data_IF_923156801637
#
_entry.id   IF_923156801637
#
_cell.length_a   1.000
_cell.length_b   1.000
_cell.length_c   1.000
_cell.angle_alpha   90.00
_cell.angle_beta   90.00
_cell.angle_gamma   90.00
#
_symmetry.space_group_name_H-M   'P 1'
#
loop_
_entity.id
_entity.type
_entity.pdbx_description
1 polymer ?
#
# COMPACT_ATOMS: atom_id res chain seq x y z
N UNK A 1 -5.58 -10.03 12.33
CA UNK A 1 -7.04 -9.57 11.32
C UNK A 1 -6.27 -8.57 10.22
N UNK A 2 -5.70 -9.39 8.99
CA UNK A 2 -5.38 -7.94 7.61
C UNK A 2 -6.01 -6.70 7.68
N UNK A 3 -5.62 -5.86 8.47
CA UNK A 3 -6.51 -4.93 8.08
C UNK A 3 -5.39 -3.98 6.79
N UNK A 4 -5.81 -3.01 5.87
CA UNK A 4 -7.55 -2.95 5.36
C UNK A 4 -7.81 -4.35 4.68
N UNK A 5 -8.60 -4.82 3.93
CA UNK A 5 -9.64 -5.65 3.58
C UNK A 5 -9.15 -5.18 1.81
N UNK A 6 -9.05 -6.26 1.27
CA UNK A 6 -8.62 -6.39 0.09
C UNK A 6 -9.75 -5.95 -0.85
N UNK A 7 -10.62 -5.96 -0.44
CA UNK A 7 -12.28 -5.16 -1.63
C UNK A 7 -11.82 -4.38 -1.45
N UNK A 8 -11.34 -3.20 -0.37
CA UNK A 8 -11.52 -1.82 -0.12
C UNK A 8 -10.11 -1.42 -1.09
N UNK A 9 -8.82 -2.31 -1.07
CA UNK A 9 -7.73 -2.01 -1.81
C UNK A 9 -8.11 -1.95 -2.98
N UNK A 10 -9.29 -2.76 -3.48
CA UNK A 10 -9.02 -2.89 -5.18
C UNK A 10 -10.05 -2.16 -6.00
N UNK A 11 -10.95 -1.21 -4.81
CA UNK A 11 -11.76 -0.55 -5.13
C UNK A 11 -10.85 0.69 -5.44
N UNK A 12 -9.27 0.81 -5.21
CA UNK A 12 -8.68 1.67 -5.27
C UNK A 12 -7.54 1.96 -6.41
N UNK A 13 -7.55 0.59 -6.45
CA UNK A 13 -6.41 -0.15 -7.60
C UNK A 13 -7.09 -0.96 -9.13
N UNK A 14 -7.08 -0.05 -10.15
CA UNK A 14 -7.19 -0.91 -10.94
C UNK A 14 -7.13 -2.41 -11.56
N UNK A 15 -6.32 -3.07 -11.02
CA UNK A 15 -5.90 -4.60 -10.84
C UNK A 15 -5.32 -5.01 -9.39
N UNK A 16 -5.35 -6.58 -9.49
CA UNK A 16 -4.86 -6.96 -8.17
C UNK A 16 -3.24 -7.29 -8.23
N UNK A 17 -3.11 -7.26 -9.74
CA UNK A 17 -1.39 -7.23 -9.63
C UNK A 17 -0.97 -5.91 -9.42
N UNK A 18 -1.35 -4.89 -10.11
CA UNK A 18 -0.93 -3.44 -9.86
C UNK A 18 -1.09 -3.25 -8.63
N UNK A 19 -1.92 -3.95 -7.62
CA UNK A 19 -1.85 -3.78 -5.87
C UNK A 19 -0.26 -4.19 -5.65
N UNK A 20 -0.43 -5.69 -5.92
CA UNK A 20 0.48 -6.70 -5.50
C UNK A 20 2.40 -5.33 -5.88
N UNK A 21 2.00 -5.61 -6.60
CA UNK A 21 3.86 -4.82 -7.33
C UNK A 21 3.24 -3.34 -6.40
N UNK A 22 2.41 -2.54 -6.62
CA UNK A 22 2.38 -1.06 -5.87
C UNK A 22 2.70 -1.50 -4.39
N UNK A 23 2.11 -2.60 -3.21
CA UNK A 23 2.52 -2.81 -2.17
C UNK A 23 3.95 -3.19 -1.57
N UNK A 24 4.26 -4.01 -2.48
CA UNK A 24 5.92 -4.26 -2.67
C UNK A 24 6.76 -3.55 -2.92
N UNK A 25 6.66 -2.36 -3.69
CA UNK A 25 7.86 -1.41 -4.04
C UNK A 25 7.41 -0.08 -2.80
N UNK A 26 6.32 -0.16 -2.26
CA UNK A 26 6.06 0.75 -0.72
C UNK A 26 6.98 0.32 0.11
N UNK A 27 6.74 -1.47 0.17
CA UNK A 27 7.41 -1.98 1.63
C UNK A 27 8.63 -1.97 1.23
N UNK A 28 9.12 -1.96 0.02
CA UNK A 28 10.68 -1.47 0.17
C UNK A 28 11.36 -0.40 0.14
N UNK A 29 10.77 0.60 0.14
CA UNK A 29 11.26 2.01 0.49
C UNK A 29 10.89 2.51 1.82
N UNK A 30 10.24 1.62 2.47
CA UNK A 30 9.94 1.71 4.10
C UNK A 30 11.13 0.83 4.47
N UNK A 31 11.74 -0.03 3.93
CA UNK A 31 12.41 -0.79 4.34
C UNK A 31 14.10 -0.40 4.32
N UNK A 32 14.27 0.61 2.98
CA UNK A 32 14.98 1.50 2.50
C UNK A 32 15.72 2.62 3.80
N UNK A 33 14.45 3.14 4.81
CA UNK A 33 14.11 3.90 5.91
C UNK A 33 13.27 4.93 5.50
N UNK A 34 12.43 4.82 4.81
CA UNK A 34 11.70 6.01 4.27
C UNK A 34 10.53 5.66 5.48
N UNK A 35 10.01 6.94 6.05
CA UNK A 35 8.96 7.03 7.45
C UNK A 35 7.76 7.08 6.59
N UNK A 36 6.41 6.01 7.21
CA UNK A 36 5.43 5.62 6.46
C UNK A 36 4.40 7.29 6.89
N UNK A 37 3.77 7.63 5.85
CA UNK A 37 3.09 8.59 6.04
C UNK A 37 1.53 8.43 6.69
N UNK A 38 1.28 7.22 7.25
CA UNK A 38 0.24 6.63 8.40
C UNK A 38 0.54 6.99 9.51
N UNK A 39 -0.33 6.58 10.45
CA UNK A 39 0.03 5.65 11.69
C UNK A 39 -0.57 4.24 11.30
N UNK A 40 0.69 3.09 10.87
CA UNK A 40 0.73 1.86 10.40
C UNK A 40 0.23 1.31 11.76
N UNK A 41 -0.85 0.30 11.91
CA UNK A 41 -1.33 -0.57 12.89
C UNK A 41 -0.71 -1.94 12.45
N UNK A 42 -0.06 -2.25 11.22
CA UNK A 42 0.71 -3.45 10.96
C UNK A 42 2.19 -3.23 10.86
N UNK A 43 2.62 -4.46 11.90
CA UNK A 43 4.20 -4.73 12.19
C UNK A 43 4.79 -4.78 11.08
N UNK A 44 4.22 -4.84 9.97
CA UNK A 44 5.27 -5.66 8.63
C UNK A 44 4.89 -4.33 7.79
N UNK A 45 6.16 -4.05 7.20
CA UNK A 45 5.84 -3.25 5.80
C UNK A 45 5.09 -3.37 4.61
N UNK A 46 4.67 -4.40 4.58
CA UNK A 46 3.78 -4.80 3.69
C UNK A 46 2.20 -4.53 3.88
N UNK A 47 1.82 -4.78 5.14
CA UNK A 47 0.73 -3.99 5.92
C UNK A 47 0.53 -2.57 5.71
N UNK A 48 1.94 -2.22 6.49
CA UNK A 48 1.81 -0.16 6.18
C UNK A 48 1.93 0.20 4.88
N UNK A 49 2.11 -0.56 3.61
CA UNK A 49 1.86 -0.23 2.78
C UNK A 49 0.56 0.15 2.16
N UNK A 50 -0.06 -1.43 2.49
CA UNK A 50 -1.61 -1.58 2.11
C UNK A 50 -2.52 -0.50 2.58
N UNK A 51 -1.92 -0.07 4.38
CA UNK A 51 -2.54 1.20 4.77
C UNK A 51 -2.99 2.05 4.16
N UNK A 52 -1.00 2.41 3.74
CA UNK A 52 -1.09 3.67 3.08
C UNK A 52 -1.66 3.55 1.79
N UNK A 53 -2.11 2.86 0.93
CA UNK A 53 -3.30 2.31 -0.18
C UNK A 53 -4.44 2.66 0.07
N UNK A 54 -4.69 2.33 1.03
CA UNK A 54 -6.02 2.22 1.33
C UNK A 54 -6.64 4.05 2.00
N UNK A 55 -5.55 4.22 2.63
CA UNK A 55 -5.42 5.79 2.87
C UNK A 55 -5.51 7.01 1.44
N UNK A 56 -5.42 6.92 0.33
CA UNK A 56 -4.89 7.24 -0.58
C UNK A 56 -3.84 8.10 -1.00
N UNK A 57 -2.80 7.98 0.11
CA UNK A 57 -1.80 8.38 -0.18
C UNK A 57 -0.69 7.97 -1.00
N UNK A 58 -1.08 7.06 -1.38
CA UNK A 58 0.06 6.47 -2.62
C UNK A 58 -0.45 5.93 -4.00
N UNK A 59 -1.01 7.16 -4.65
CA UNK A 59 -1.83 6.59 -6.22
C UNK A 59 -0.35 6.73 -6.86
N UNK A 60 -0.67 5.30 -7.83
CA UNK A 60 0.13 5.18 -8.96
C UNK A 60 0.29 5.99 -9.86
N UNK A 61 1.65 6.34 -10.24
CA UNK A 61 1.39 6.93 -12.11
C UNK A 61 0.30 6.60 -13.03
N UNK A 62 -0.56 7.53 -12.66
CA UNK A 62 -1.99 6.97 -14.00
C UNK A 62 -0.85 6.65 -15.26
N UNK A 63 -0.94 5.80 -15.49
CA UNK A 63 -0.96 5.65 -17.00
C UNK A 63 -1.02 6.56 -18.27
N UNK A 64 -0.40 7.43 -18.74
CA UNK A 64 -0.67 8.18 -19.82
C UNK A 64 -1.53 7.79 -21.14
#
# INVERSE_FOLDING_TARGET
MLYPSVDQLMEKADSKYTLVVLAAKRARQLLDGHEPHVQTQSSKYVGAALEEIAADIIKLPAKK
#
